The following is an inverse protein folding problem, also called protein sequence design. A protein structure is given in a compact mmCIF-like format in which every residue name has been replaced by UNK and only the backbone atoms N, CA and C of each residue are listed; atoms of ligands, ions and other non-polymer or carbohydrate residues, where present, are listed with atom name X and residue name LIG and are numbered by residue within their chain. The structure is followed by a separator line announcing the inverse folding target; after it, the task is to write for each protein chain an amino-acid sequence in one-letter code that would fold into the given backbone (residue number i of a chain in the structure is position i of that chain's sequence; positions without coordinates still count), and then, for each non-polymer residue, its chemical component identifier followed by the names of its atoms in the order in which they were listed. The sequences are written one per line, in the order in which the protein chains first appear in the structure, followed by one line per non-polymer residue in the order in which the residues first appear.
data_IF_879275990523
#
_entry.id   IF_879275990523
#
_cell.length_a   1.000
_cell.length_b   1.000
_cell.length_c   1.000
_cell.angle_alpha   90.00
_cell.angle_beta   90.00
_cell.angle_gamma   90.00
#
_symmetry.space_group_name_H-M   'P 1'
#
loop_
_entity.id
_entity.type
_entity.pdbx_description
1 polymer ?
#
# COMPACT_ATOMS: atom_id res chain seq x y z
N UNK A 1 -56.19 0.48 15.24
CA UNK A 1 -54.70 0.17 15.41
C UNK A 1 -54.27 -0.44 14.99
N UNK A 2 -53.30 -0.51 14.02
CA UNK A 2 -52.61 -1.62 13.34
C UNK A 2 -51.10 -1.38 13.65
N UNK A 3 -50.42 -1.55 14.47
CA UNK A 3 -48.54 -1.15 14.75
C UNK A 3 -47.84 -2.18 13.95
N UNK A 4 -47.86 -1.67 12.41
CA UNK A 4 -46.72 -2.69 12.06
C UNK A 4 -45.42 -2.21 12.35
N UNK A 5 -44.94 -3.25 12.48
CA UNK A 5 -43.21 -3.65 13.13
C UNK A 5 -42.68 -2.53 12.53
N UNK A 6 -41.40 -1.75 12.42
CA UNK A 6 -40.61 -1.22 11.32
C UNK A 6 -39.36 -2.03 11.92
N UNK A 7 -39.17 -2.98 10.49
CA UNK A 7 -38.06 -3.87 10.53
C UNK A 7 -37.06 -3.31 11.17
N UNK A 8 -36.01 -3.36 11.35
CA UNK A 8 -34.33 -3.07 12.17
C UNK A 8 -33.59 -3.88 11.01
N UNK A 9 -33.61 -2.68 10.18
CA UNK A 9 -32.70 -2.65 8.52
C UNK A 9 -31.31 -1.62 9.26
N UNK A 10 -31.15 -0.68 9.74
CA UNK A 10 -30.50 0.40 10.26
C UNK A 10 -29.23 -0.31 10.69
N UNK A 11 -29.40 -1.87 11.44
CA UNK A 11 -28.24 -2.05 11.98
C UNK A 11 -27.13 -3.07 11.12
N UNK A 12 -27.82 -3.72 10.03
CA UNK A 12 -27.15 -3.99 9.45
C UNK A 12 -25.97 -4.03 8.44
N UNK A 13 -26.01 -2.65 8.28
CA UNK A 13 -24.77 -2.02 7.68
C UNK A 13 -24.01 -1.38 8.27
N UNK A 14 -23.90 -1.50 9.36
CA UNK A 14 -22.74 -1.47 10.54
C UNK A 14 -22.17 -2.63 10.50
N UNK A 15 -22.87 -3.79 10.54
CA UNK A 15 -21.87 -4.93 10.63
C UNK A 15 -20.91 -5.03 9.53
N UNK A 16 -21.23 -4.59 7.94
CA UNK A 16 -20.11 -4.51 7.21
C UNK A 16 -18.55 -3.71 7.51
N UNK A 17 -18.41 -2.89 8.42
CA UNK A 17 -18.26 -1.79 8.66
C UNK A 17 -16.77 -2.50 9.31
N UNK A 18 -17.30 -3.17 10.48
CA UNK A 18 -16.21 -3.88 11.78
C UNK A 18 -15.62 -4.74 11.45
N UNK A 19 -16.46 -6.21 10.25
CA UNK A 19 -15.02 -6.81 10.17
C UNK A 19 -13.92 -6.73 9.15
N UNK A 20 -13.92 -5.73 8.27
CA UNK A 20 -12.43 -5.64 7.91
C UNK A 20 -11.46 -5.48 8.79
N UNK A 21 -11.44 -5.53 9.93
CA UNK A 21 -10.40 -4.92 10.98
C UNK A 21 -9.20 -6.02 11.05
N UNK A 22 -8.79 -7.36 10.19
CA UNK A 22 -7.89 -7.87 10.84
C UNK A 22 -8.20 -9.12 9.59
N UNK A 23 -8.11 -8.40 8.18
CA UNK A 23 -7.42 -9.22 6.88
C UNK A 23 -6.54 -8.27 5.99
N UNK A 24 -6.18 -8.01 6.27
CA UNK A 24 -4.47 -6.97 5.75
C UNK A 24 -4.20 -7.11 4.64
N UNK A 25 -4.85 -8.36 3.83
CA UNK A 25 -4.57 -8.54 2.60
C UNK A 25 -5.50 -8.46 1.36
N UNK A 26 -5.00 -7.33 0.75
CA UNK A 26 -6.13 -7.03 0.09
C UNK A 26 -6.17 -8.22 -1.40
N UNK A 27 -7.00 -8.25 -1.78
CA UNK A 27 -7.58 -9.01 -3.15
C UNK A 27 -7.28 -8.64 -4.30
N UNK A 28 -7.80 -7.35 -4.82
CA UNK A 28 -7.48 -6.47 -5.75
C UNK A 28 -6.49 -5.24 -5.81
N UNK A 29 -5.93 -4.57 -6.98
CA UNK A 29 -5.40 -3.14 -6.48
C UNK A 29 -6.70 -1.76 -6.23
N UNK A 30 -7.82 -2.24 -6.32
CA UNK A 30 -8.65 -1.15 -5.88
C UNK A 30 -8.81 -1.62 -4.35
N UNK A 31 -9.15 -2.81 -3.86
CA UNK A 31 -8.79 -2.75 -2.43
C UNK A 31 -7.44 -2.34 -1.28
N UNK A 32 -6.41 -2.40 -2.40
CA UNK A 32 -5.72 -2.14 -1.69
C UNK A 32 -5.29 -0.56 -1.93
N UNK A 33 -5.36 0.41 -2.59
CA UNK A 33 -5.47 1.34 -2.48
C UNK A 33 -6.81 2.13 -2.14
N UNK A 34 -8.11 1.95 -1.69
CA UNK A 34 -9.16 2.32 -0.89
C UNK A 34 -8.32 2.13 0.92
N UNK A 35 -7.95 1.22 0.76
CA UNK A 35 -7.08 0.37 2.20
C UNK A 35 -6.16 1.77 2.62
N UNK A 36 -5.30 2.00 1.59
CA UNK A 36 -4.06 3.05 1.55
C UNK A 36 -4.79 4.39 1.78
N UNK A 37 -5.53 4.51 1.18
CA UNK A 37 -6.60 5.90 1.53
C UNK A 37 -7.25 6.20 2.36
N UNK A 38 -7.90 5.22 2.79
CA UNK A 38 -8.83 5.22 4.47
C UNK A 38 -7.32 5.48 5.75
N UNK A 39 -6.20 4.72 4.97
CA UNK A 39 -5.13 5.06 6.26
C UNK A 39 -4.62 6.43 5.88
N UNK A 40 -4.30 7.19 5.11
CA UNK A 40 -3.83 8.27 5.11
C UNK A 40 -4.97 9.15 5.77
N UNK A 41 -6.47 9.20 5.46
CA UNK A 41 -7.71 10.13 5.74
C UNK A 41 -7.91 9.93 7.39
N UNK A 42 -7.69 8.73 7.64
CA UNK A 42 -7.78 8.24 8.98
C UNK A 42 -6.44 8.67 10.24
N UNK A 43 -5.43 9.19 9.34
CA UNK A 43 -3.87 9.25 9.93
C UNK A 43 -3.54 7.80 10.74
N UNK A 44 -3.82 6.91 10.16
CA UNK A 44 -3.49 5.48 11.02
C UNK A 44 -2.47 4.80 10.64
N UNK A 45 -0.93 4.90 10.93
CA UNK A 45 0.13 4.33 10.54
C UNK A 45 -0.17 2.89 10.71
N UNK A 46 -1.12 2.07 11.66
CA UNK A 46 -1.04 0.63 11.98
C UNK A 46 -1.41 0.08 11.23
N UNK A 47 -3.06 0.38 10.52
CA UNK A 47 -3.61 0.10 9.27
C UNK A 47 -2.83 0.28 8.30
N UNK A 48 -1.92 1.35 7.82
CA UNK A 48 -0.91 1.66 6.92
C UNK A 48 -0.27 0.60 6.45
N UNK A 49 1.13 0.04 8.42
CA UNK A 49 1.47 -0.91 8.15
C UNK A 49 1.30 -2.08 7.66
N UNK A 50 -0.11 -2.57 7.71
CA UNK A 50 -0.21 -3.79 7.59
C UNK A 50 -0.45 -4.05 6.45
N UNK A 51 -0.37 -3.42 4.96
CA UNK A 51 -0.55 -2.81 3.49
C UNK A 51 1.06 -3.30 2.92
N UNK A 52 1.84 -3.14 3.76
CA UNK A 52 3.40 -3.59 3.57
C UNK A 52 3.48 -5.28 3.38
N UNK A 53 4.96 -5.03 2.45
CA UNK A 53 5.17 -6.54 2.66
C UNK A 53 5.52 -6.86 3.91
N UNK A 54 4.57 -8.31 4.20
CA UNK A 54 5.61 -9.15 5.85
C UNK A 54 7.04 -8.59 5.48
N UNK A 55 7.46 -8.29 6.78
CA UNK A 55 9.14 -8.92 6.95
C UNK A 55 9.90 -10.12 6.31
N UNK A 56 9.03 -11.12 6.24
CA UNK A 56 9.60 -12.37 6.08
C UNK A 56 9.60 -12.51 5.10
N UNK A 57 8.96 -11.87 3.93
CA UNK A 57 8.91 -11.96 2.11
C UNK A 57 9.12 -10.77 2.36
N UNK A 58 10.07 -9.79 2.40
CA UNK A 58 11.03 -8.79 2.59
C UNK A 58 12.59 -9.21 2.64
N UNK A 59 12.77 -10.27 3.83
CA UNK A 59 14.33 -10.51 3.91
C UNK A 59 14.09 -11.56 3.09
N UNK A 60 13.39 -12.66 2.50
CA UNK A 60 13.54 -13.76 1.59
C UNK A 60 13.55 -13.04 0.15
N UNK A 61 13.37 -12.12 -0.21
CA UNK A 61 13.61 -11.56 -1.47
C UNK A 61 14.90 -11.04 -1.38
N UNK A 62 15.31 -10.34 -0.15
CA UNK A 62 16.86 -9.75 -0.34
C UNK A 62 17.66 -11.08 -0.43
N UNK A 63 17.38 -12.36 0.30
CA UNK A 63 18.11 -13.32 0.14
C UNK A 63 18.58 -14.16 -1.09
N UNK A 64 17.62 -14.25 -2.02
CA UNK A 64 17.25 -14.16 -3.43
C UNK A 64 18.00 -13.66 -4.48
N UNK A 65 18.42 -12.04 -4.08
CA UNK A 65 18.76 -11.27 -4.43
C UNK A 65 20.23 -11.14 -4.13
N UNK A 66 19.93 -11.62 -3.64
CA UNK A 66 21.83 -11.56 -2.76
C UNK A 66 22.79 -12.04 -4.29
N UNK A 67 24.03 -11.42 -4.94
CA UNK A 67 24.59 -12.14 -5.80
C UNK A 67 25.54 -13.18 -5.48
N UNK A 68 24.84 -14.17 -6.40
CA UNK A 68 25.82 -15.78 -6.17
C UNK A 68 27.36 -15.60 -5.90
N UNK A 69 28.06 -15.02 -6.14
CA UNK A 69 29.31 -14.20 -6.12
C UNK A 69 29.88 -14.46 -4.39
N UNK A 70 29.32 -14.40 -3.58
CA UNK A 70 29.08 -13.85 -2.20
C UNK A 70 29.24 -15.07 -1.48
N UNK A 71 30.45 -15.04 -0.33
CA UNK A 71 30.97 -16.46 0.48
C UNK A 71 29.54 -16.36 1.43
N UNK A 72 29.31 -17.34 1.98
CA UNK A 72 28.28 -17.83 2.94
C UNK A 72 28.64 -16.62 4.14
N UNK A 73 29.44 -17.03 4.49
CA UNK A 73 29.79 -15.99 6.51
C UNK A 73 29.20 -14.41 5.69
N UNK A 74 29.90 -14.01 5.36
CA UNK A 74 29.66 -12.57 4.33
C UNK A 74 27.58 -12.51 4.22
N UNK A 75 27.20 -13.55 3.60
CA UNK A 75 25.79 -13.45 2.92
C UNK A 75 24.68 -13.50 4.74
N UNK A 76 25.59 -14.65 5.24
CA UNK A 76 24.51 -14.61 6.73
C UNK A 76 24.50 -12.88 7.43
N UNK A 77 26.14 -12.66 7.56
CA UNK A 77 26.41 -11.36 7.97
C UNK A 77 25.19 -10.09 7.26
N UNK A 78 25.22 -10.67 6.23
CA UNK A 78 24.26 -9.52 5.46
C UNK A 78 22.71 -9.34 5.96
N UNK A 79 22.50 -11.04 5.94
CA UNK A 79 21.23 -11.18 6.06
C UNK A 79 20.64 -10.36 7.82
N UNK A 80 21.56 -10.98 8.80
CA UNK A 80 21.50 -10.08 9.91
C UNK A 80 21.40 -8.67 10.25
N UNK A 81 22.14 -7.83 9.04
CA UNK A 81 22.58 -6.62 9.27
C UNK A 81 20.84 -6.44 8.74
N UNK A 82 20.68 -6.71 7.46
CA UNK A 82 18.94 -6.84 7.52
C UNK A 82 17.52 -6.85 7.78
N UNK A 83 17.94 -7.59 8.69
CA UNK A 83 17.14 -8.47 9.72
C UNK A 83 17.49 -6.87 10.98
N UNK A 84 18.35 -6.92 11.35
CA UNK A 84 17.68 -5.75 12.25
C UNK A 84 18.00 -4.29 12.38
N UNK A 85 18.24 -4.16 10.80
CA UNK A 85 17.63 -2.76 10.19
C UNK A 85 16.52 -2.60 10.03
N UNK A 86 15.61 -3.89 9.46
CA UNK A 86 14.26 -3.53 9.22
C UNK A 86 13.30 -2.87 9.76
N UNK A 87 13.09 -2.84 11.09
CA UNK A 87 12.42 -2.13 11.73
C UNK A 87 12.73 -0.67 12.15
N UNK A 88 13.93 -0.48 12.20
CA UNK A 88 14.54 0.91 12.06
C UNK A 88 14.73 1.72 11.60
N UNK A 89 15.08 1.04 9.84
CA UNK A 89 15.47 2.22 8.94
C UNK A 89 14.50 1.45 7.81
N UNK A 90 13.79 0.19 7.57
CA UNK A 90 13.18 0.03 6.29
C UNK A 90 11.98 0.48 6.74
N UNK A 91 10.92 0.14 7.70
CA UNK A 91 9.75 0.64 8.10
C UNK A 91 9.82 2.08 8.14
N UNK A 92 10.92 2.31 8.78
CA UNK A 92 10.55 3.84 9.41
C UNK A 92 10.52 4.92 7.97
N UNK A 93 11.29 4.46 6.60
CA UNK A 93 11.21 5.07 5.90
C UNK A 93 9.40 5.19 5.37
N UNK A 94 8.80 4.05 4.99
CA UNK A 94 7.64 4.52 5.01
C UNK A 94 6.96 4.87 5.59
N UNK A 95 7.14 5.10 7.17
CA UNK A 95 6.39 5.73 8.04
C UNK A 95 6.82 7.26 7.82
N UNK A 96 7.80 7.63 7.57
CA UNK A 96 8.00 8.86 6.87
C UNK A 96 7.50 9.58 5.85
N UNK A 97 7.36 8.94 4.77
CA UNK A 97 6.69 8.78 3.57
C UNK A 97 5.11 8.86 3.49
N UNK A 98 4.85 8.10 4.73
CA UNK A 98 3.44 8.04 4.96
C UNK A 98 2.82 9.31 5.59
N UNK A 99 3.47 9.75 6.50
CA UNK A 99 3.25 11.11 7.55
C UNK A 99 3.45 12.72 6.45
N UNK A 100 4.42 12.58 5.35
CA UNK A 100 4.14 13.79 4.32
C UNK A 100 2.96 13.58 3.47
N UNK A 101 2.40 12.38 3.08
CA UNK A 101 1.48 12.27 2.50
C UNK A 101 0.37 12.30 2.78
N UNK A 102 -0.29 12.34 4.13
CA UNK A 102 -0.81 12.69 5.27
C UNK A 102 -0.96 14.36 5.58
N UNK A 103 0.22 15.06 5.67
CA UNK A 103 0.57 16.72 5.91
C UNK A 103 0.11 16.97 4.50
N UNK A 104 0.52 16.49 3.60
CA UNK A 104 0.08 17.41 2.46
C UNK A 104 -1.71 17.09 1.79
N UNK A 105 -2.12 15.49 1.89
CA UNK A 105 -3.18 15.77 2.16
C UNK A 105 -4.46 16.68 2.89
N UNK A 106 -3.86 17.09 4.12
CA UNK A 106 -4.11 18.08 5.01
C UNK A 106 -4.12 19.51 4.63
N UNK A 107 -2.96 19.84 4.46
CA UNK A 107 -2.62 21.00 4.11
C UNK A 107 -3.51 21.91 2.81
N UNK A 108 -3.41 20.83 1.38
CA UNK A 108 -3.98 21.16 0.59
C UNK A 108 -5.30 20.88 0.25
N UNK A 109 -5.95 20.22 1.61
CA UNK A 109 -7.58 19.68 1.58
C UNK A 109 -7.81 18.91 0.07
N UNK A 110 -6.68 17.92 -0.06
CA UNK A 110 -7.07 16.87 -1.38
C UNK A 110 -8.50 15.96 -1.20
N UNK A 111 -9.12 16.35 -2.20
CA UNK A 111 -10.04 15.18 -2.53
C UNK A 111 -9.96 14.25 -3.05
N UNK A 112 -10.36 13.26 -2.05
CA UNK A 112 -10.04 11.60 -2.33
C UNK A 112 -11.23 10.50 -2.88
N UNK A 113 -12.41 11.63 -3.14
CA UNK A 113 -13.95 10.89 -3.36
C UNK A 113 -13.61 10.36 -5.02
N UNK A 114 -14.30 9.48 -5.32
CA UNK A 114 -14.44 9.09 -6.87
C UNK A 114 -12.62 8.41 -7.21
N UNK A 115 -11.91 7.93 -6.76
CA UNK A 115 -10.81 7.04 -6.78
C UNK A 115 -10.82 5.90 -8.31
N UNK A 116 -9.80 5.81 -9.34
CA UNK A 116 -10.27 4.81 -9.74
C UNK A 116 -9.09 4.61 -10.14
N UNK A 117 -8.10 3.35 -9.64
CA UNK A 117 -6.86 3.43 -9.51
C UNK A 117 -6.51 2.84 -11.00
N UNK A 118 -5.34 3.26 -12.06
CA UNK A 118 -4.96 2.42 -12.71
C UNK A 118 -3.48 2.14 -12.60
N UNK A 119 -3.52 0.81 -13.52
CA UNK A 119 -2.15 0.30 -13.64
C UNK A 119 -1.21 0.64 -14.86
N UNK A 120 0.10 1.56 -14.26
CA UNK A 120 0.94 2.45 -15.41
C UNK A 120 2.02 1.55 -16.22
N UNK A 121 2.72 0.72 -15.08
CA UNK A 121 3.55 -0.54 -15.23
C UNK A 121 3.61 -1.52 -14.83
N UNK A 122 3.82 -2.35 -15.69
CA UNK A 122 4.14 -3.61 -15.07
C UNK A 122 5.52 -3.77 -14.92
N UNK A 123 6.27 -4.21 -13.69
CA UNK A 123 7.81 -4.09 -13.62
C UNK A 123 8.34 -5.72 -13.73
N UNK A 124 9.71 -6.06 -15.02
CA UNK A 124 10.33 -7.37 -15.00
C UNK A 124 10.52 -7.58 -13.45
N UNK A 125 10.10 -8.59 -13.19
CA UNK A 125 10.77 -9.08 -12.01
C UNK A 125 11.39 -10.89 -12.55
N UNK A 126 12.53 -11.54 -11.73
CA UNK A 126 13.20 -12.59 -11.51
C UNK A 126 12.89 -13.39 -10.50
N UNK A 127 11.87 -12.68 -9.67
CA UNK A 127 10.88 -13.95 -9.08
C UNK A 127 9.74 -14.11 -9.13
N UNK A 128 9.38 -15.18 -9.58
CA UNK A 128 8.28 -16.36 -9.60
C UNK A 128 7.28 -15.77 -8.57
N UNK A 129 6.30 -15.83 -8.94
CA UNK A 129 4.78 -15.08 -8.11
C UNK A 129 5.48 -13.61 -7.58
N UNK A 130 6.22 -12.73 -7.81
CA UNK A 130 6.19 -11.50 -7.71
C UNK A 130 5.94 -10.58 -8.77
N UNK A 131 4.93 -10.39 -8.43
CA UNK A 131 4.97 -8.79 -9.78
C UNK A 131 4.52 -7.85 -9.47
N UNK A 132 5.50 -6.69 -9.73
CA UNK A 132 5.57 -5.15 -9.29
C UNK A 132 4.91 -4.13 -10.27
N UNK A 133 4.18 -3.57 -10.10
CA UNK A 133 3.34 -2.40 -10.21
C UNK A 133 3.32 -1.03 -10.04
N UNK A 134 3.26 -0.06 -11.11
CA UNK A 134 3.25 1.15 -10.74
C UNK A 134 1.95 1.88 -10.76
N UNK A 135 0.86 2.18 -9.75
CA UNK A 135 -0.41 2.33 -9.79
C UNK A 135 -0.43 3.25 -9.65
N UNK A 136 -1.66 4.14 -10.53
CA UNK A 136 -2.21 5.96 -10.48
C UNK A 136 -3.29 6.28 -10.45
N UNK A 137 -3.98 7.14 -9.23
CA UNK A 137 -5.24 7.67 -9.34
C UNK A 137 -5.11 9.02 -10.03
N UNK A 138 -6.09 9.22 -10.84
CA UNK A 138 -5.98 11.26 -10.84
C UNK A 138 -7.18 11.42 -9.70
N UNK A 139 -6.84 13.30 -9.46
CA UNK A 139 -7.49 13.55 -7.92
C UNK A 139 -8.03 14.82 -8.86
N UNK A 140 -9.30 14.98 -8.07
CA UNK A 140 -10.26 15.94 -9.44
C UNK A 140 -10.53 17.48 -9.00
N UNK A 141 -10.03 17.43 -7.73
CA UNK A 141 -9.86 19.15 -7.01
C UNK A 141 -8.88 19.72 -6.40
N UNK A 142 -7.74 19.77 -6.43
CA UNK A 142 -6.65 19.88 -5.73
C UNK A 142 -5.38 20.31 -7.14
N UNK A 143 -4.35 21.34 -6.55
CA UNK A 143 -3.25 21.73 -6.96
C UNK A 143 -2.47 20.49 -7.77
N UNK A 144 -2.66 19.51 -6.52
CA UNK A 144 -2.15 18.06 -6.66
C UNK A 144 -3.18 17.19 -7.35
N UNK A 145 -2.76 16.75 -8.62
CA UNK A 145 -3.96 15.96 -9.36
C UNK A 145 -3.62 14.65 -9.31
N UNK A 146 -2.45 13.99 -9.10
CA UNK A 146 -1.96 13.09 -9.44
C UNK A 146 -1.30 12.19 -8.26
N UNK A 147 -1.86 11.05 -7.54
CA UNK A 147 -1.61 10.26 -6.79
C UNK A 147 -1.14 8.79 -7.25
N UNK A 148 0.59 8.31 -7.30
CA UNK A 148 1.21 6.84 -7.13
C UNK A 148 1.34 6.88 -6.05
N UNK A 149 1.33 5.17 -6.20
CA UNK A 149 2.45 4.39 -5.09
C UNK A 149 2.35 2.83 -6.20
N UNK A 150 3.94 2.42 -5.36
CA UNK A 150 4.15 1.30 -6.11
C UNK A 150 3.02 0.00 -5.06
N UNK A 151 3.11 -1.07 -5.87
CA UNK A 151 2.90 -2.05 -5.14
C UNK A 151 2.76 -3.68 -6.04
N UNK A 152 2.73 -4.71 -5.10
CA UNK A 152 3.35 -5.99 -5.34
C UNK A 152 2.01 -6.73 -5.18
N UNK A 153 1.82 -7.68 -6.45
CA UNK A 153 0.82 -9.17 -6.53
C UNK A 153 2.27 -10.34 -6.06
N UNK A 154 1.99 -10.83 -4.86
CA UNK A 154 2.83 -11.87 -4.33
C UNK A 154 1.80 -12.67 -4.13
N UNK A 155 1.74 -13.82 -4.51
CA UNK A 155 1.03 -14.90 -4.43
C UNK A 155 -0.24 -14.92 -4.47
N UNK A 156 -0.65 -14.10 -5.48
CA UNK A 156 -2.00 -13.44 -5.52
C UNK A 156 -2.40 -12.91 -4.75
N UNK A 157 -1.95 -12.15 -3.87
CA UNK A 157 -2.15 -11.00 -2.48
C UNK A 157 -1.63 -9.60 -2.92
N UNK A 158 -1.83 -8.61 -2.64
CA UNK A 158 -1.35 -7.22 -2.86
C UNK A 158 -0.96 -6.53 -1.98
N UNK A 159 0.46 -6.09 -2.04
CA UNK A 159 0.74 -4.97 -0.95
C UNK A 159 1.31 -4.09 -1.56
N UNK A 160 1.72 -2.87 -0.61
CA UNK A 160 2.69 -1.64 -1.08
C UNK A 160 4.21 -2.35 -0.98
N UNK A 161 5.18 -1.67 -1.64
CA UNK A 161 6.44 -2.23 -1.73
C UNK A 161 7.18 -0.60 -2.09
N UNK A 162 7.05 0.47 -2.53
CA UNK A 162 7.91 1.25 -2.38
C UNK A 162 7.18 2.93 -1.82
N UNK A 163 7.87 4.02 -1.82
CA UNK A 163 7.07 4.95 -1.41
C UNK A 163 6.19 5.61 -2.34
N UNK A 164 5.05 6.27 -1.70
CA UNK A 164 3.81 6.89 -2.42
C UNK A 164 4.67 8.38 -3.22
N UNK A 165 3.81 8.82 -4.00
CA UNK A 165 3.63 9.97 -4.18
C UNK A 165 2.78 10.87 -4.70
N UNK A 166 2.79 12.29 -4.33
CA UNK A 166 1.26 12.95 -5.05
C UNK A 166 1.72 14.52 -5.65
N UNK A 167 1.73 14.09 -6.78
CA UNK A 167 2.09 15.49 -7.71
C UNK A 167 0.93 16.47 -8.03
N UNK A 168 1.81 17.19 -8.50
CA UNK A 168 0.94 18.74 -9.20
C UNK A 168 0.32 18.19 -10.72
N UNK A 169 1.22 17.69 -11.49
CA UNK A 169 1.67 17.63 -12.99
C UNK A 169 1.30 15.99 -13.01
N UNK A 170 1.00 15.48 -14.09
CA UNK A 170 1.27 13.98 -14.41
C UNK A 170 3.27 13.85 -14.60
N UNK A 171 3.81 12.60 -13.76
CA UNK A 171 5.10 12.73 -13.98
C UNK A 171 5.76 11.40 -14.82
N UNK A 172 4.74 10.21 -14.70
CA UNK A 172 4.54 8.98 -15.48
C UNK A 172 3.71 8.78 -16.33
N UNK A 173 3.65 8.34 -17.52
CA UNK A 173 2.67 7.74 -18.33
C UNK A 173 2.73 6.46 -18.67
N UNK A 174 1.50 5.52 -19.04
CA UNK A 174 1.58 4.00 -19.44
C UNK A 174 2.92 4.45 -20.51
N UNK A 175 3.45 2.72 -20.29
CA UNK A 175 4.25 2.63 -21.48
C UNK A 175 3.31 1.67 -22.65
N UNK A 176 3.48 2.05 -23.87
CA UNK A 176 3.04 1.38 -24.90
C UNK A 176 3.20 0.29 -24.87
#
# INVERSE_FOLDING_TARGET
MKYTKTVLITSIFYLFFINNHLHGQSKSKEELGNSLVESILSKNIESFKVLLLPKKVVLKLLENNTPENINKEERDSLMKQSESAYDNIFISQYENNFLKIVQLTETNKIDWSNLKFEILYKYSSKQHEYDPFLIHTRLINSDYNHFYFSAVRYKGKWFLEDEMEITKDEKYAPND
#
